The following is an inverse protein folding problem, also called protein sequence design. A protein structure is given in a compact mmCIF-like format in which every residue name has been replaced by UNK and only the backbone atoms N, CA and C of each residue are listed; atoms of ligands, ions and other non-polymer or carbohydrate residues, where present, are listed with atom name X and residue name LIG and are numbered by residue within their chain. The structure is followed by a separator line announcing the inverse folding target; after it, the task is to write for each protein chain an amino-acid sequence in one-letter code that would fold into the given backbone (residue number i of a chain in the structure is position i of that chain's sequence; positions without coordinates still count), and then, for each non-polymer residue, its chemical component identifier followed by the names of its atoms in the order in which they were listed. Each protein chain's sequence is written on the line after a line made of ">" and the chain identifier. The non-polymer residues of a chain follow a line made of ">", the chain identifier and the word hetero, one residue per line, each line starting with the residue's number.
data_IF_975529069771
#
_entry.id   IF_975529069771
#
_cell.length_a   1.000
_cell.length_b   1.000
_cell.length_c   1.000
_cell.angle_alpha   90.00
_cell.angle_beta   90.00
_cell.angle_gamma   90.00
#
_symmetry.space_group_name_H-M   'P 1'
#
loop_
_entity.id
_entity.type
_entity.pdbx_description
1 polymer ?
#
# COMPACT_ATOMS: atom_id res chain seq x y z
N UNK A 1 -10.60 1.73 32.36
CA UNK A 1 -9.61 2.10 31.61
C UNK A 1 -9.33 3.20 30.99
N UNK A 2 -7.85 4.01 30.61
CA UNK A 2 -7.98 4.57 29.97
C UNK A 2 -6.81 4.10 28.44
N UNK A 3 -7.41 4.12 27.23
CA UNK A 3 -6.61 3.32 25.93
C UNK A 3 -5.97 4.51 25.14
N UNK A 4 -5.43 4.06 24.42
CA UNK A 4 -4.19 4.45 23.41
C UNK A 4 -4.31 3.41 22.27
N UNK A 5 -5.28 3.94 21.06
CA UNK A 5 -5.42 3.66 19.99
C UNK A 5 -4.07 4.40 18.80
N UNK A 6 -3.61 3.29 18.42
CA UNK A 6 -2.36 4.17 17.69
C UNK A 6 -2.92 3.85 16.32
N UNK A 7 -2.87 4.80 15.49
CA UNK A 7 -3.15 4.70 13.91
C UNK A 7 -1.45 4.20 13.21
N UNK A 8 -1.79 3.77 12.04
CA UNK A 8 -0.99 3.22 11.57
C UNK A 8 -1.06 3.16 10.05
N UNK A 9 -1.55 1.83 9.57
CA UNK A 9 -1.88 1.59 7.91
C UNK A 9 -2.95 1.30 7.74
N UNK A 10 -4.09 1.76 9.08
CA UNK A 10 -5.28 1.94 9.01
C UNK A 10 -6.34 3.10 9.21
N UNK A 11 -5.63 4.09 8.09
CA UNK A 11 -6.26 5.70 8.80
C UNK A 11 -7.80 5.80 8.22
N UNK A 12 -9.02 4.56 8.82
CA UNK A 12 -10.56 4.54 8.91
C UNK A 12 -10.65 4.09 10.47
N UNK A 13 -12.05 4.18 10.17
CA UNK A 13 -13.10 4.13 11.78
C UNK A 13 -13.40 2.46 11.31
N UNK A 14 -13.86 2.50 10.18
CA UNK A 14 -14.72 1.59 9.59
C UNK A 14 -13.89 0.01 9.55
N UNK A 15 -14.56 -1.13 9.64
CA UNK A 15 -13.59 -2.90 9.30
C UNK A 15 -12.24 -2.36 10.74
N UNK A 16 -12.24 -1.75 11.41
CA UNK A 16 -11.30 -1.74 12.40
C UNK A 16 -11.39 -2.87 13.91
N UNK A 17 -11.65 -3.73 14.18
CA UNK A 17 -11.59 -4.40 15.28
C UNK A 17 -11.11 -3.80 16.62
N UNK A 18 -9.60 -3.65 16.47
CA UNK A 18 -8.68 -3.25 17.48
C UNK A 18 -9.61 -1.83 17.98
N UNK A 19 -10.17 -0.55 17.61
CA UNK A 19 -10.82 0.30 17.72
C UNK A 19 -12.01 -0.17 18.41
N UNK A 20 -12.14 -1.01 17.65
CA UNK A 20 -13.99 -1.12 18.19
C UNK A 20 -13.82 -2.07 19.33
N UNK A 21 -12.89 -2.97 20.32
CA UNK A 21 -12.36 -3.49 20.79
C UNK A 21 -11.81 -2.13 22.22
N UNK A 22 -11.47 -1.45 21.71
CA UNK A 22 -10.58 -0.82 22.32
C UNK A 22 -11.97 0.49 23.45
N UNK A 23 -13.13 0.89 21.77
CA UNK A 23 -14.45 1.42 22.35
C UNK A 23 -14.96 1.09 23.49
N UNK A 24 -14.95 -0.65 23.73
CA UNK A 24 -15.73 -1.20 24.89
C UNK A 24 -15.20 -1.11 25.89
N UNK A 25 -14.15 -1.02 25.62
CA UNK A 25 -13.41 -1.31 26.85
C UNK A 25 -12.58 -0.26 28.33
N UNK A 26 -12.58 0.82 27.45
CA UNK A 26 -11.76 2.10 28.03
C UNK A 26 -12.97 3.34 28.25
N UNK A 27 -12.87 4.43 29.09
CA UNK A 27 -13.89 5.15 29.43
C UNK A 27 -13.27 5.82 29.01
N UNK A 28 -11.66 6.44 28.79
CA UNK A 28 -11.54 7.77 27.48
C UNK A 28 -10.33 7.33 27.29
N UNK A 29 -10.35 7.59 25.83
CA UNK A 29 -9.35 7.08 24.62
C UNK A 29 -8.40 8.34 24.02
N UNK A 30 -7.14 8.27 23.70
CA UNK A 30 -6.13 8.79 22.97
C UNK A 30 -6.17 7.89 21.82
N UNK A 31 -6.48 8.73 20.41
CA UNK A 31 -6.26 8.67 19.16
C UNK A 31 -5.21 9.10 18.19
N UNK A 32 -3.77 8.01 18.55
CA UNK A 32 -2.71 8.69 18.51
C UNK A 32 -1.98 8.31 17.06
N UNK A 33 -1.82 9.65 16.51
CA UNK A 33 -0.49 9.41 15.22
C UNK A 33 0.50 9.95 14.94
N UNK A 34 1.86 8.97 14.94
CA UNK A 34 2.97 9.13 14.82
C UNK A 34 3.80 9.95 13.61
N UNK A 35 4.11 10.55 13.30
CA UNK A 35 5.27 10.87 12.15
C UNK A 35 6.57 10.71 12.38
N UNK A 36 7.47 9.69 11.98
CA UNK A 36 8.87 9.61 11.96
C UNK A 36 9.45 10.44 10.96
N UNK A 37 9.97 11.24 11.38
CA UNK A 37 10.92 12.21 10.38
C UNK A 37 12.31 11.09 9.67
N UNK A 38 12.41 10.33 10.43
CA UNK A 38 13.22 9.41 9.10
C UNK A 38 12.51 8.78 8.11
N UNK A 39 11.28 9.11 7.71
CA UNK A 39 10.53 8.70 6.85
C UNK A 39 11.16 9.72 5.50
N UNK A 40 11.32 10.98 5.81
CA UNK A 40 11.72 11.65 5.04
C UNK A 40 13.40 11.85 4.42
N UNK A 41 14.26 11.79 4.98
CA UNK A 41 15.65 11.27 5.09
C UNK A 41 15.71 10.07 3.98
N UNK A 42 16.49 10.39 3.14
CA UNK A 42 17.28 9.35 1.99
C UNK A 42 18.27 8.63 3.18
N UNK A 43 17.18 7.35 3.24
CA UNK A 43 18.27 6.18 3.95
C UNK A 43 19.11 5.09 2.72
N UNK A 44 18.13 4.06 2.74
CA UNK A 44 19.14 3.24 1.54
C UNK A 44 18.61 3.33 0.50
N UNK A 45 19.66 3.09 -0.45
CA UNK A 45 19.48 2.91 -2.27
C UNK A 45 19.44 4.10 -2.78
N UNK A 46 19.85 4.97 -1.73
CA UNK A 46 19.68 6.86 -2.53
C UNK A 46 17.90 7.37 -2.56
N UNK A 47 17.38 6.36 -1.92
CA UNK A 47 15.89 7.01 -1.80
C UNK A 47 15.27 7.31 -0.29
N UNK A 48 14.31 8.12 -0.36
CA UNK A 48 13.38 8.08 0.90
C UNK A 48 12.62 7.40 0.94
N UNK A 49 11.86 6.94 2.43
CA UNK A 49 10.48 6.09 2.46
C UNK A 49 9.60 6.60 2.18
N UNK A 50 9.42 7.99 2.44
CA UNK A 50 8.18 8.70 2.01
C UNK A 50 8.42 9.85 0.98
N UNK A 51 7.87 9.71 0.04
CA UNK A 51 8.02 11.15 -0.70
C UNK A 51 6.95 12.02 -1.48
N UNK A 52 7.45 13.06 -2.16
CA UNK A 52 5.62 13.85 -1.76
C UNK A 52 4.32 13.65 -1.98
N UNK A 53 4.54 12.90 -3.15
CA UNK A 53 2.56 12.41 -3.57
C UNK A 53 2.46 11.45 -2.30
N UNK A 54 3.35 10.39 -1.44
CA UNK A 54 2.40 9.67 -0.32
C UNK A 54 2.14 10.73 0.84
N UNK A 55 3.43 11.86 1.36
CA UNK A 55 3.24 12.50 1.92
C UNK A 55 1.51 13.25 1.78
N UNK A 56 1.93 14.01 0.60
CA UNK A 56 0.23 14.91 0.38
C UNK A 56 -0.79 13.78 0.67
N UNK A 57 -1.11 12.90 0.56
CA UNK A 57 -2.22 12.30 0.35
C UNK A 57 -1.84 11.25 2.14
N UNK A 58 -1.19 11.13 2.55
CA UNK A 58 -1.51 10.59 4.13
C UNK A 58 -1.58 12.07 4.56
N UNK A 59 -1.10 13.29 4.53
CA UNK A 59 -1.99 14.47 5.00
C UNK A 59 -3.00 14.74 5.04
N UNK A 60 -3.94 14.31 3.70
CA UNK A 60 -5.41 14.45 3.19
C UNK A 60 -6.17 13.36 4.20
N UNK A 61 -5.47 11.96 3.99
CA UNK A 61 -6.22 11.21 5.05
C UNK A 61 -5.75 11.39 6.63
N UNK A 62 -4.88 11.83 6.94
CA UNK A 62 -5.21 12.24 8.66
C UNK A 62 -6.26 13.55 8.91
N UNK A 63 -6.13 14.62 8.02
CA UNK A 63 -7.00 15.69 8.03
C UNK A 63 -8.64 14.98 8.21
N UNK A 64 -8.87 14.01 7.34
CA UNK A 64 -10.33 13.23 7.08
C UNK A 64 -10.87 12.41 8.04
N UNK A 65 -9.35 11.18 8.50
CA UNK A 65 -9.45 10.49 9.65
C UNK A 65 -9.85 11.67 11.32
N UNK A 66 -9.05 13.02 11.30
CA UNK A 66 -9.39 13.78 12.21
C UNK A 66 -11.02 15.01 12.52
N UNK A 67 -11.50 14.40 10.96
CA UNK A 67 -13.06 15.05 11.10
C UNK A 67 -14.10 14.23 11.04
N UNK A 68 -13.88 12.49 10.90
CA UNK A 68 -14.36 11.81 11.30
C UNK A 68 -14.50 12.07 12.76
N UNK A 69 -13.21 11.56 13.22
CA UNK A 69 -13.58 11.54 15.17
C UNK A 69 -13.57 12.62 15.52
N UNK A 70 -14.15 14.35 15.03
CA UNK A 70 -15.02 14.76 15.77
C UNK A 70 -16.19 14.86 15.56
N UNK A 71 -16.99 14.00 15.00
CA UNK A 71 -18.30 13.51 14.30
C UNK A 71 -18.57 12.74 16.02
N UNK A 72 -17.59 12.47 16.27
CA UNK A 72 -17.56 10.87 17.18
C UNK A 72 -17.15 11.71 18.65
N UNK A 73 -17.01 13.18 18.42
CA UNK A 73 -16.60 13.52 20.16
C UNK A 73 -15.25 13.20 20.49
N UNK A 74 -14.51 12.29 19.26
CA UNK A 74 -12.62 12.76 19.38
C UNK A 74 -11.93 13.10 18.80
N UNK A 75 -10.97 13.71 18.85
CA UNK A 75 -9.67 14.08 18.09
C UNK A 75 -8.55 13.05 17.90
N UNK A 76 -7.98 13.31 16.77
CA UNK A 76 -6.24 12.71 16.36
C UNK A 76 -4.81 13.66 17.49
N UNK A 77 -4.82 13.04 17.50
CA UNK A 77 -3.24 13.85 18.01
C UNK A 77 -2.22 13.33 17.34
N UNK A 78 -1.67 14.41 17.22
CA UNK A 78 -0.43 13.69 15.91
C UNK A 78 0.72 14.25 16.66
N UNK A 79 1.81 13.19 17.02
CA UNK A 79 2.96 13.54 17.46
C UNK A 79 3.89 13.70 16.08
N UNK A 80 5.22 13.93 16.14
CA UNK A 80 6.04 13.83 15.51
C UNK A 80 7.31 13.28 16.11
N UNK A 81 8.49 12.70 16.11
CA UNK A 81 9.47 11.52 16.62
C UNK A 81 9.48 9.98 16.13
N UNK A 82 10.17 9.32 17.31
CA UNK A 82 10.43 8.10 17.24
C UNK A 82 8.89 7.56 18.22
N UNK A 83 8.04 6.53 17.68
CA UNK A 83 7.44 5.86 18.16
C UNK A 83 7.48 5.28 19.13
N UNK A 84 8.60 4.40 19.27
CA UNK A 84 8.99 3.94 20.07
C UNK A 84 9.46 4.44 21.46
N UNK A 85 9.61 5.80 21.41
CA UNK A 85 9.93 6.86 22.69
C UNK A 85 8.38 7.11 22.65
N UNK A 86 7.86 7.87 22.11
CA UNK A 86 6.70 8.73 22.54
C UNK A 86 5.52 8.18 23.19
N UNK A 87 5.05 6.69 22.72
CA UNK A 87 3.72 5.66 23.18
C UNK A 87 4.08 5.50 24.32
N UNK A 88 5.87 5.09 25.20
CA UNK A 88 5.37 4.54 25.98
C UNK A 88 5.80 6.32 27.05
N UNK A 89 6.34 7.16 26.55
CA UNK A 89 6.16 8.51 27.39
C UNK A 89 4.47 8.73 27.48
N UNK A 90 3.65 8.68 26.68
CA UNK A 90 2.35 8.74 26.42
C UNK A 90 1.66 7.76 27.26
N UNK A 91 1.90 6.58 27.75
CA UNK A 91 1.35 5.76 28.34
C UNK A 91 1.66 5.88 29.51
N UNK A 92 2.43 6.19 30.25
CA UNK A 92 3.15 6.87 31.22
C UNK A 92 2.01 8.15 31.97
N UNK A 93 2.43 9.20 31.18
CA UNK A 93 1.64 10.31 31.17
C UNK A 93 0.33 10.80 31.20
N UNK A 94 -0.25 9.49 30.36
CA UNK A 94 -2.21 9.38 30.56
C UNK A 94 -2.78 8.15 31.46
N UNK A 95 -1.69 6.84 32.02
CA UNK A 95 -1.70 6.38 32.79
C UNK A 95 -2.80 5.32 32.11
N UNK A 96 -2.10 5.23 30.94
CA UNK A 96 -2.99 4.36 29.64
C UNK A 96 -2.85 2.62 30.49
N UNK A 97 -3.83 2.32 30.10
CA UNK A 97 -4.15 0.56 30.96
C UNK A 97 -4.30 -0.28 29.30
N UNK A 98 -4.55 -0.01 28.28
CA UNK A 98 -4.55 -0.51 26.96
C UNK A 98 -3.96 0.29 25.52
N UNK A 99 -2.78 -0.44 24.98
CA UNK A 99 -2.59 0.29 23.78
C UNK A 99 -3.22 -1.26 22.91
N UNK A 100 -4.00 -0.24 22.04
CA UNK A 100 -4.77 -1.16 20.54
C UNK A 100 -4.09 -0.51 19.33
N UNK A 101 -3.70 -1.31 18.17
CA UNK A 101 -3.46 -0.77 16.78
C UNK A 101 -3.58 -2.63 16.27
N UNK A 102 -4.08 -2.40 15.07
CA UNK A 102 -4.04 -3.18 13.84
C UNK A 102 -2.78 -3.46 13.35
N UNK A 103 -2.96 -4.68 13.17
CA UNK A 103 -1.11 -5.92 12.51
C UNK A 103 -1.24 -5.63 11.37
N UNK A 104 -0.14 -5.58 11.39
CA UNK A 104 0.30 -4.88 10.17
C UNK A 104 1.92 -6.46 9.30
N UNK A 105 2.04 -6.47 8.26
CA UNK A 105 3.11 -7.65 7.74
C UNK A 105 3.88 -6.95 7.27
N UNK A 106 4.74 -5.24 7.57
CA UNK A 106 5.85 -5.36 7.37
C UNK A 106 6.82 -5.48 8.61
N UNK A 107 8.14 -5.58 7.96
CA UNK A 107 8.93 -6.38 8.96
C UNK A 107 9.06 -5.13 10.51
N UNK A 108 9.70 -3.55 9.69
CA UNK A 108 9.41 -2.61 10.98
C UNK A 108 8.15 -2.59 11.78
N UNK A 109 6.81 -2.38 10.97
CA UNK A 109 5.92 -2.49 11.77
C UNK A 109 5.74 -3.55 12.94
N UNK A 110 6.02 -4.71 12.60
CA UNK A 110 5.75 -6.13 13.56
C UNK A 110 6.98 -5.56 14.94
N UNK A 111 8.24 -5.11 14.27
CA UNK A 111 9.24 -5.01 15.23
C UNK A 111 9.20 -4.14 16.32
N UNK A 112 8.24 -3.14 15.96
CA UNK A 112 7.87 -1.77 16.95
C UNK A 112 6.68 -2.76 17.95
N UNK A 113 5.64 -3.10 17.15
CA UNK A 113 4.65 -3.87 18.01
C UNK A 113 5.17 -5.00 18.94
N UNK A 114 6.06 -5.83 18.65
CA UNK A 114 6.82 -6.59 19.21
C UNK A 114 7.78 -6.01 20.57
N UNK A 115 8.66 -4.80 19.97
CA UNK A 115 9.17 -3.65 21.29
C UNK A 115 8.21 -3.84 22.41
N UNK A 116 7.18 -2.80 21.59
CA UNK A 116 6.36 -2.22 22.80
C UNK A 116 5.47 -3.43 23.65
N UNK A 117 5.18 -4.67 23.04
CA UNK A 117 4.27 -5.16 24.25
C UNK A 117 5.61 -5.75 24.91
N UNK A 118 6.75 -5.92 24.77
CA UNK A 118 7.67 -6.67 25.83
C UNK A 118 8.21 -4.93 26.73
N UNK A 119 7.54 -4.08 26.51
CA UNK A 119 8.50 -2.72 27.17
C UNK A 119 7.19 -2.01 27.74
N UNK A 120 6.30 -2.00 27.31
CA UNK A 120 4.96 -1.24 28.04
C UNK A 120 4.46 -2.13 29.18
N UNK A 121 4.11 -1.88 30.36
CA UNK A 121 3.63 -2.35 31.38
C UNK A 121 2.11 -2.26 31.42
N UNK A 122 1.41 -1.88 30.44
CA UNK A 122 0.05 -2.12 30.07
C UNK A 122 -0.42 -2.88 29.04
N UNK A 123 -1.58 -3.05 28.79
CA UNK A 123 -2.07 -4.06 27.79
C UNK A 123 -1.72 -4.14 26.55
N UNK A 124 -0.94 -5.02 25.60
CA UNK A 124 -1.25 -4.29 24.14
C UNK A 124 -1.89 -5.69 23.37
N UNK A 125 -2.62 -4.86 22.44
CA UNK A 125 -4.14 -4.99 22.11
C UNK A 125 -3.80 -5.51 20.33
N UNK A 126 -3.38 -6.33 19.36
CA UNK A 126 -3.40 -6.47 17.65
C UNK A 126 -4.35 -6.88 17.48
N UNK A 127 -4.92 -6.62 16.83
CA UNK A 127 -6.15 -7.29 15.45
C UNK A 127 -5.94 -7.11 14.30
N UNK A 128 -6.38 -8.05 13.75
CA UNK A 128 -6.18 -8.10 11.93
C UNK A 128 -7.39 -7.35 11.26
N UNK A 129 -7.23 -6.84 10.81
CA UNK A 129 -7.79 -5.55 9.29
C UNK A 129 -7.29 -5.74 8.36
N UNK A 130 -5.63 -5.26 7.96
CA UNK A 130 -5.38 -5.47 6.87
C UNK A 130 -5.64 -5.77 5.61
N UNK A 131 -6.06 -7.42 5.80
CA UNK A 131 -5.79 -8.54 5.31
C UNK A 131 -7.35 -9.05 4.92
N UNK A 132 -7.58 -9.74 3.73
CA UNK A 132 -8.76 -10.46 3.58
C UNK A 132 -9.08 -11.33 4.26
N UNK A 133 -8.55 -12.31 4.83
CA UNK A 133 -8.12 -13.51 5.95
C UNK A 133 -7.81 -13.04 6.89
N UNK A 134 -7.67 -14.05 7.98
CA UNK A 134 -7.69 -13.57 9.34
C UNK A 134 -6.74 -14.60 9.82
N UNK A 135 -5.57 -14.96 10.53
CA UNK A 135 -4.55 -16.06 10.47
C UNK A 135 -5.16 -17.26 11.06
N UNK A 136 -6.09 -17.17 11.84
CA UNK A 136 -7.17 -18.24 12.00
C UNK A 136 -7.81 -19.35 10.66
N UNK A 137 -8.01 -18.16 9.44
CA UNK A 137 -8.65 -18.86 8.46
C UNK A 137 -7.83 -19.78 7.79
N UNK A 138 -6.76 -18.87 7.63
CA UNK A 138 -5.81 -19.93 6.68
C UNK A 138 -4.58 -21.24 7.47
N UNK A 139 -4.48 -22.00 6.82
CA UNK A 139 -3.47 -22.98 7.20
C UNK A 139 -2.42 -23.05 6.81
N UNK A 140 -1.59 -22.21 6.15
CA UNK A 140 -0.37 -22.06 5.91
C UNK A 140 0.50 -22.10 7.07
N UNK A 141 1.72 -22.79 6.76
CA UNK A 141 2.98 -21.97 8.30
C UNK A 141 4.01 -21.66 7.16
N UNK A 142 5.11 -21.31 7.89
CA UNK A 142 6.20 -21.17 6.70
C UNK A 142 6.87 -21.79 6.05
N UNK A 143 6.80 -23.19 6.20
CA UNK A 143 7.23 -23.97 5.48
C UNK A 143 6.39 -24.78 4.54
N UNK A 144 5.29 -24.40 4.66
CA UNK A 144 4.14 -25.32 3.20
C UNK A 144 4.00 -24.04 2.70
N UNK A 145 4.72 -22.69 2.55
CA UNK A 145 3.78 -21.31 2.03
C UNK A 145 3.36 -21.87 0.80
N UNK A 146 2.50 -21.41 -0.28
CA UNK A 146 2.44 -21.85 -1.75
C UNK A 146 4.07 -20.85 -2.12
N UNK A 147 4.46 -21.71 -3.23
CA UNK A 147 5.62 -20.96 -3.84
C UNK A 147 5.18 -19.94 -5.28
N UNK A 148 4.00 -20.16 -5.73
CA UNK A 148 3.59 -19.61 -6.96
C UNK A 148 2.21 -18.82 -6.21
N UNK A 149 2.00 -17.93 -7.13
CA UNK A 149 0.49 -17.04 -7.07
C UNK A 149 -0.70 -18.41 -7.14
N UNK A 150 -0.23 -19.25 -8.35
CA UNK A 150 -1.28 -19.81 -8.72
C UNK A 150 -1.70 -20.91 -7.83
N UNK A 151 -0.81 -21.68 -7.14
CA UNK A 151 -0.97 -22.43 -6.17
C UNK A 151 -1.65 -21.72 -4.58
N UNK A 152 -1.57 -21.07 -4.31
CA UNK A 152 -1.97 -20.02 -3.27
C UNK A 152 -3.38 -19.50 -3.40
N UNK A 153 -3.60 -19.24 -4.67
CA UNK A 153 -5.24 -19.07 -5.49
C UNK A 153 -5.90 -20.64 -5.27
N UNK A 154 -5.41 -21.95 -5.41
CA UNK A 154 -5.81 -23.34 -5.64
C UNK A 154 -6.04 -23.27 -4.11
N UNK A 155 -4.70 -23.37 -3.19
CA UNK A 155 -5.45 -23.79 -1.63
C UNK A 155 -6.41 -22.44 -0.93
N UNK A 156 -6.42 -21.81 -1.25
CA UNK A 156 -7.88 -20.88 -0.99
C UNK A 156 -8.93 -21.29 -1.57
N UNK A 157 -8.90 -21.50 -2.62
CA UNK A 157 -10.25 -22.42 -3.39
C UNK A 157 -10.38 -23.67 -2.73
N UNK A 158 -9.52 -24.17 -2.34
CA UNK A 158 -9.71 -25.79 -1.98
C UNK A 158 -10.57 -25.66 -0.45
N UNK A 159 -10.01 -25.06 0.17
CA UNK A 159 -10.23 -24.70 1.50
C UNK A 159 -12.13 -24.00 1.58
N UNK A 160 -12.42 -23.54 0.73
CA UNK A 160 -13.70 -23.00 0.25
C UNK A 160 -13.52 -21.38 1.37
N UNK A 161 -12.39 -20.00 1.83
CA UNK A 161 -12.07 -19.59 2.25
C UNK A 161 -12.95 -18.65 1.63
N UNK A 162 -14.01 -17.81 2.27
CA UNK A 162 -14.16 -16.91 2.20
C UNK A 162 -13.58 -15.45 3.17
N UNK A 163 -13.43 -14.44 2.60
CA UNK A 163 -13.06 -13.01 3.01
C UNK A 163 -13.93 -12.72 4.51
N UNK A 164 -12.98 -12.37 5.16
CA UNK A 164 -13.81 -11.62 6.87
C UNK A 164 -14.69 -10.35 6.07
N UNK A 165 -15.97 -10.57 6.54
CA UNK A 165 -17.28 -9.56 6.65
C UNK A 165 -16.21 -8.01 7.38
N UNK A 166 -16.53 -7.18 6.87
CA UNK A 166 -16.05 -5.97 7.23
C UNK A 166 -17.16 -5.54 8.01
N UNK A 167 -16.67 -4.85 10.00
CA UNK A 167 -17.05 -4.80 10.36
C UNK A 167 -17.72 -3.43 10.71
N UNK A 168 -18.60 -3.04 11.27
CA UNK A 168 -19.27 -1.74 11.05
C UNK A 168 -18.10 -0.26 12.33
N UNK A 169 -17.90 0.74 11.99
CA UNK A 169 -17.33 1.80 12.63
C UNK A 169 -17.63 1.55 14.23
N UNK A 170 -17.92 1.99 15.31
CA UNK A 170 -17.82 1.98 16.97
C UNK A 170 -19.07 2.97 16.58
N UNK A 171 -20.18 2.36 17.53
CA UNK A 171 -21.24 3.54 17.56
C UNK A 171 -21.36 5.00 18.16
N UNK A 172 -19.94 4.47 19.31
CA UNK A 172 -19.81 5.79 20.11
C UNK A 172 -18.14 5.50 20.15
N UNK A 173 -17.66 6.55 20.67
CA UNK A 173 -16.30 6.62 20.63
C UNK A 173 -15.61 6.67 22.73
N UNK A 174 -14.94 6.84 23.54
CA UNK A 174 -14.86 7.18 24.95
C UNK A 174 -14.60 8.52 24.54
N UNK A 175 -14.73 9.07 25.44
CA UNK A 175 -14.32 10.70 25.62
C UNK A 175 -12.66 10.89 25.59
N UNK A 176 -12.52 12.14 24.81
CA UNK A 176 -10.73 11.80 24.45
C UNK A 176 -10.14 12.65 25.68
N UNK A 177 -8.70 11.50 25.44
CA UNK A 177 -7.70 12.15 26.72
C UNK A 177 -7.07 13.90 26.13
N UNK A 178 -6.92 14.64 26.93
CA UNK A 178 -5.93 16.14 26.63
C UNK A 178 -4.80 15.62 26.12
N UNK A 179 -4.57 15.57 25.00
CA UNK A 179 -2.99 15.69 24.71
C UNK A 179 -2.87 16.97 23.75
N UNK A 180 -1.82 17.93 24.08
CA UNK A 180 -1.51 18.90 22.64
C UNK A 180 -0.95 17.79 21.57
N UNK A 181 -1.23 18.43 20.07
CA UNK A 181 -0.52 17.92 19.47
C UNK A 181 0.48 18.59 19.19
N UNK A 182 1.61 18.17 18.09
CA UNK A 182 2.78 18.93 17.94
C UNK A 182 2.43 19.72 16.20
N UNK A 183 3.27 20.70 15.97
CA UNK A 183 3.18 20.89 14.21
C UNK A 183 3.65 20.45 14.34
N UNK A 184 3.31 20.32 12.77
CA UNK A 184 3.71 18.67 11.64
C UNK A 184 2.98 19.14 10.46
N UNK A 185 4.53 19.24 9.36
CA UNK A 185 4.52 19.68 8.06
C UNK A 185 3.24 19.62 7.35
N UNK A 186 3.07 20.06 5.98
CA UNK A 186 2.10 20.61 4.83
C UNK A 186 0.75 20.89 5.61
N UNK A 187 0.53 21.49 6.68
CA UNK A 187 -0.93 21.92 7.01
C UNK A 187 -0.98 23.05 6.18
N UNK A 188 0.08 23.34 5.21
CA UNK A 188 0.02 24.40 4.15
C UNK A 188 -0.22 23.47 2.70
N UNK A 189 0.23 22.17 2.86
CA UNK A 189 0.32 22.01 0.98
C UNK A 189 -1.06 22.17 0.44
N UNK A 190 -1.10 23.54 -0.29
CA UNK A 190 -1.93 23.53 -1.56
C UNK A 190 -1.59 22.91 -2.79
N UNK A 191 -1.27 21.67 -2.99
CA UNK A 191 -0.97 21.14 -3.80
C UNK A 191 -1.82 19.84 -4.33
N UNK A 192 -2.55 20.02 -5.16
CA UNK A 192 -3.35 19.14 -5.86
C UNK A 192 -2.13 18.26 -6.88
N UNK A 193 -1.06 17.87 -6.24
CA UNK A 193 -0.08 17.32 -6.92
C UNK A 193 -0.69 15.85 -7.82
N UNK A 194 -1.48 15.06 -7.58
CA UNK A 194 -2.40 14.19 -8.02
C UNK A 194 -3.71 14.06 -8.06
N UNK A 195 -4.67 13.47 -8.94
CA UNK A 195 -6.29 13.15 -8.30
C UNK A 195 -6.29 12.80 -7.16
N UNK A 196 -5.64 11.99 -6.69
CA UNK A 196 -5.97 11.45 -5.72
C UNK A 196 -6.21 11.98 -4.61
N UNK A 197 -7.29 12.05 -3.48
CA UNK A 197 -7.73 12.45 -2.73
C UNK A 197 -7.63 11.87 -1.73
N UNK A 198 -6.18 11.63 -0.22
CA UNK A 198 -6.42 10.92 0.96
C UNK A 198 -7.78 11.25 2.10
N UNK A 199 -8.39 9.79 2.53
CA UNK A 199 -9.33 9.74 2.81
C UNK A 199 -10.27 8.52 3.17
N UNK A 200 -10.73 8.11 4.02
CA UNK A 200 -11.51 7.13 4.35
C UNK A 200 -12.89 7.66 3.36
N UNK A 201 -13.42 8.24 3.28
CA UNK A 201 -15.00 8.80 2.34
C UNK A 201 -14.29 8.93 0.63
N UNK A 202 -12.76 9.43 0.21
CA UNK A 202 -12.58 9.81 -0.83
C UNK A 202 -12.62 8.24 -1.15
N UNK A 203 -11.65 7.58 -0.07
CA UNK A 203 -11.76 5.73 -1.20
C UNK A 203 -13.20 5.05 -1.35
N UNK A 204 -14.03 5.37 -0.28
CA UNK A 204 -15.41 4.89 -0.68
C UNK A 204 -15.65 5.75 -1.77
N UNK A 205 -16.27 7.37 -2.32
CA UNK A 205 -16.15 7.55 -3.28
C UNK A 205 -15.68 6.88 -4.22
N UNK A 206 -14.58 6.44 -4.68
CA UNK A 206 -14.03 6.22 -5.23
C UNK A 206 -14.33 4.15 -5.49
N UNK A 207 -14.35 3.72 -4.87
CA UNK A 207 -15.09 2.55 -4.57
C UNK A 207 -16.50 2.31 -5.43
N UNK A 208 -17.42 3.29 -5.02
CA UNK A 208 -18.50 3.60 -5.19
C UNK A 208 -18.79 4.21 -7.24
N UNK A 209 -17.62 4.96 -7.19
CA UNK A 209 -17.56 5.56 -8.48
C UNK A 209 -17.12 4.55 -9.55
N UNK A 210 -16.48 3.49 -9.67
CA UNK A 210 -15.90 2.60 -9.96
C UNK A 210 -16.99 1.33 -10.75
N UNK A 211 -17.41 0.80 -9.37
CA UNK A 211 -18.24 -0.22 -9.37
C UNK A 211 -19.82 0.60 -10.09
N UNK A 212 -20.04 1.43 -9.45
CA UNK A 212 -21.40 1.72 -9.75
C UNK A 212 -21.67 2.81 -10.42
N UNK A 213 -20.55 4.09 -10.38
CA UNK A 213 -21.08 5.08 -11.54
C UNK A 213 -21.30 5.10 -12.95
N UNK A 214 -19.74 4.89 -13.14
CA UNK A 214 -18.81 4.74 -14.16
C UNK A 214 -19.23 3.12 -14.81
N UNK A 215 -19.94 1.86 -13.96
CA UNK A 215 -19.20 0.77 -14.13
C UNK A 215 -18.04 -0.08 -14.75
N UNK A 216 -17.07 0.57 -14.35
CA UNK A 216 -15.84 0.44 -14.88
C UNK A 216 -15.41 -1.63 -14.76
N UNK A 217 -15.95 -1.42 -13.57
CA UNK A 217 -16.30 -3.15 -13.12
C UNK A 217 -16.37 -4.39 -14.49
N UNK A 218 -17.25 -3.30 -14.92
CA UNK A 218 -17.55 -4.66 -16.68
C UNK A 218 -16.33 -4.62 -17.43
N UNK A 219 -16.18 -4.01 -17.91
CA UNK A 219 -14.63 -4.05 -18.54
C UNK A 219 -13.21 -4.03 -17.79
N UNK A 220 -13.37 -4.45 -16.58
CA UNK A 220 -12.11 -4.40 -15.99
C UNK A 220 -11.35 -5.47 -16.69
N UNK A 221 -11.41 -6.84 -16.69
CA UNK A 221 -10.63 -8.11 -16.91
C UNK A 221 -9.81 -7.26 -18.93
N UNK A 222 -10.20 -6.98 -19.45
CA UNK A 222 -9.91 -6.13 -20.89
C UNK A 222 -9.21 -4.96 -20.65
N UNK A 223 -9.70 -3.79 -19.45
CA UNK A 223 -8.99 -2.50 -19.76
C UNK A 223 -8.05 -2.32 -18.50
N UNK A 224 -7.92 -3.64 -17.50
CA UNK A 224 -6.73 -3.25 -16.46
C UNK A 224 -5.11 -3.06 -17.21
N UNK A 225 -4.76 -3.33 -18.19
CA UNK A 225 -3.54 -3.26 -18.84
C UNK A 225 -3.51 -2.04 -19.28
N UNK A 226 -4.00 -1.26 -19.30
CA UNK A 226 -3.86 0.37 -20.00
C UNK A 226 -2.84 1.10 -19.19
N UNK A 227 -2.11 1.83 -20.17
CA UNK A 227 -0.86 2.43 -19.32
C UNK A 227 -1.22 3.59 -19.04
N UNK A 228 -2.25 4.63 -18.78
CA UNK A 228 -2.72 6.14 -18.51
C UNK A 228 -4.65 6.43 -19.05
N UNK A 229 -4.67 7.46 -17.99
CA UNK A 229 -6.46 7.06 -17.53
C UNK A 229 -7.25 6.31 -16.52
N UNK A 230 -7.75 7.20 -15.66
CA UNK A 230 -8.43 7.00 -15.03
C UNK A 230 -9.52 5.69 -14.75
N UNK A 231 -10.22 5.19 -15.75
CA UNK A 231 -10.95 4.43 -16.25
C UNK A 231 -10.18 3.19 -16.62
N UNK A 232 -9.16 2.78 -16.37
CA UNK A 232 -8.83 1.77 -17.40
C UNK A 232 -8.68 0.73 -15.61
N UNK A 233 -8.21 0.87 -14.65
CA UNK A 233 -8.63 0.53 -13.48
C UNK A 233 -9.28 0.85 -12.27
N UNK A 234 -9.22 0.03 -11.22
CA UNK A 234 -10.10 0.75 -10.23
C UNK A 234 -9.71 1.48 -9.37
N UNK A 235 -8.36 2.18 -9.51
CA UNK A 235 -7.35 3.15 -9.00
C UNK A 235 -7.52 2.93 -7.53
N UNK A 236 -8.11 1.64 -6.76
CA UNK A 236 -8.27 2.10 -4.94
C UNK A 236 -6.57 1.82 -4.74
N UNK A 237 -5.76 1.34 -4.91
CA UNK A 237 -4.37 1.27 -4.28
C UNK A 237 -4.36 2.16 -3.56
N UNK A 238 -4.00 3.39 -3.61
CA UNK A 238 -3.69 4.39 -2.37
C UNK A 238 -4.39 4.55 -1.67
N UNK A 239 -5.65 3.94 -1.20
CA UNK A 239 -6.66 3.64 0.06
C UNK A 239 -6.26 2.53 0.67
N UNK A 240 -5.83 1.31 -0.27
CA UNK A 240 -5.76 0.07 0.49
C UNK A 240 -4.18 0.43 1.11
N UNK A 241 -3.83 1.26 0.21
CA UNK A 241 -1.95 0.84 1.14
C UNK A 241 -2.16 1.33 2.12
N UNK A 242 -2.75 2.87 2.58
CA UNK A 242 -2.82 3.69 3.37
C UNK A 242 -3.56 3.14 5.09
N UNK A 243 -4.46 2.07 4.45
CA UNK A 243 -5.93 1.12 5.01
C UNK A 243 -6.96 2.45 5.17
N UNK A 244 -6.91 3.71 4.20
CA UNK A 244 -8.32 4.77 4.64
C UNK A 244 -9.24 3.57 4.03
N UNK A 245 -9.04 2.66 3.23
CA UNK A 245 -10.11 1.56 2.90
C UNK A 245 -10.17 0.75 2.61
N UNK A 246 -10.75 -0.09 3.53
CA UNK A 246 -10.47 -1.68 3.43
C UNK A 246 -10.14 -2.51 2.37
N UNK A 247 -9.91 -3.52 2.60
CA UNK A 247 -9.43 -4.62 1.10
C UNK A 247 -11.28 -5.73 1.96
N UNK A 248 -11.41 -5.80 2.92
CA UNK A 248 -12.48 -6.44 2.89
C UNK A 248 -13.89 -5.89 2.89
N UNK A 249 -13.90 -4.20 2.72
CA UNK A 249 -15.01 -3.52 1.93
C UNK A 249 -15.27 -3.75 0.89
N UNK A 250 -14.00 -3.57 -0.03
CA UNK A 250 -13.77 -3.76 -1.68
C UNK A 250 -14.10 -5.39 -1.74
N UNK A 251 -13.99 -6.35 -1.09
CA UNK A 251 -14.23 -7.89 -1.26
C UNK A 251 -16.33 -8.12 -1.18
N UNK A 252 -16.24 -7.40 -0.37
CA UNK A 252 -17.83 -7.39 -0.20
C UNK A 252 -18.64 -6.26 -0.77
N UNK A 253 -18.17 -6.14 -1.20
CA UNK A 253 -18.82 -4.55 -2.10
C UNK A 253 -18.66 -5.52 -3.85
N UNK A 254 -17.69 -6.36 -3.77
CA UNK A 254 -17.40 -6.98 -5.20
C UNK A 254 -18.56 -8.38 -5.21
N UNK A 255 -18.94 -8.75 -4.05
CA UNK A 255 -19.93 -9.88 -3.74
C UNK A 255 -21.00 -9.13 -3.86
N UNK A 256 -21.57 -7.95 -3.54
CA UNK A 256 -23.11 -7.47 -3.50
C UNK A 256 -23.00 -7.32 -4.97
N UNK A 257 -21.96 -6.84 -5.67
CA UNK A 257 -21.99 -5.91 -7.18
C UNK A 257 -22.56 -7.45 -7.88
N UNK A 258 -21.62 -8.81 -7.89
CA UNK A 258 -22.38 -9.99 -8.49
C UNK A 258 -23.81 -10.99 -7.97
N UNK A 259 -23.78 -10.89 -6.92
CA UNK A 259 -25.09 -10.77 -6.48
C UNK A 259 -26.22 -9.60 -6.92
N UNK A 260 -26.33 -8.80 -7.69
CA UNK A 260 -27.16 -7.82 -8.48
C UNK A 260 -26.68 -8.09 -9.85
N UNK A 261 -25.38 -8.47 -10.21
CA UNK A 261 -25.21 -8.33 -12.00
C UNK A 261 -24.74 -9.81 -12.60
N UNK A 262 -24.23 -10.74 -11.56
CA UNK A 262 -24.13 -11.78 -11.69
C UNK A 262 -22.58 -11.90 -11.57
N UNK A 263 -21.72 -13.18 -11.71
CA UNK A 263 -20.18 -13.19 -12.14
C UNK A 263 -19.80 -13.11 -13.16
N UNK A 264 -18.94 -12.34 -13.48
CA UNK A 264 -18.12 -11.85 -14.91
C UNK A 264 -16.68 -12.25 -14.76
N UNK A 265 -15.81 -12.50 -16.31
CA UNK A 265 -14.60 -12.78 -16.18
C UNK A 265 -14.08 -11.47 -15.86
N UNK A 266 -14.57 -10.18 -15.73
CA UNK A 266 -14.09 -9.13 -14.60
C UNK A 266 -14.00 -8.56 -13.45
N UNK A 267 -15.17 -9.52 -12.85
CA UNK A 267 -15.49 -9.72 -11.49
C UNK A 267 -14.40 -10.65 -11.07
N UNK A 268 -14.25 -11.67 -11.42
CA UNK A 268 -12.72 -12.60 -10.88
C UNK A 268 -11.76 -12.17 -11.16
N UNK A 269 -11.33 -11.21 -12.36
CA UNK A 269 -10.47 -10.96 -12.28
C UNK A 269 -9.75 -9.56 -11.14
N UNK A 270 -10.93 -8.75 -11.04
CA UNK A 270 -10.81 -8.29 -9.61
C UNK A 270 -10.87 -8.59 -8.52
N UNK A 271 -11.07 -9.85 -8.22
CA UNK A 271 -11.11 -10.52 -7.58
C UNK A 271 -9.53 -11.62 -6.78
N UNK A 272 -9.05 -11.72 -8.65
CA UNK A 272 -8.01 -12.10 -8.25
C UNK A 272 -6.65 -11.34 -8.35
N UNK A 273 -7.12 -10.10 -8.49
CA UNK A 273 -5.95 -9.16 -8.22
C UNK A 273 -5.89 -8.64 -6.69
N UNK A 274 -7.20 -8.78 -5.92
CA UNK A 274 -7.41 -9.01 -4.21
C UNK A 274 -6.38 -9.79 -3.71
N UNK A 275 -6.31 -10.84 -4.32
CA UNK A 275 -5.51 -12.33 -3.91
C UNK A 275 -4.17 -11.70 -4.29
N UNK A 276 -3.56 -11.53 -5.05
CA UNK A 276 -2.40 -10.92 -5.41
C UNK A 276 -1.97 -9.85 -3.99
N UNK A 277 -2.69 -9.34 -3.81
CA UNK A 277 -2.57 -8.44 -2.92
C UNK A 277 -2.14 -9.09 -1.48
N UNK A 278 -3.29 -9.88 -1.11
CA UNK A 278 -3.15 -10.99 -0.05
C UNK A 278 -1.99 -12.20 0.06
N UNK A 279 -1.39 -12.53 -1.34
CA UNK A 279 -0.24 -13.37 -1.37
C UNK A 279 0.65 -12.84 -0.79
N UNK A 280 1.13 -11.62 -1.78
CA UNK A 280 1.95 -10.97 -0.67
C UNK A 280 2.24 -10.17 0.24
N UNK A 281 1.18 -10.19 1.22
CA UNK A 281 1.02 -9.56 2.57
C UNK A 281 1.19 -10.83 3.63
N UNK A 282 0.99 -12.34 3.02
CA UNK A 282 1.66 -13.49 3.74
C UNK A 282 2.99 -14.01 3.14
N UNK A 283 2.86 -13.61 2.19
CA UNK A 283 4.52 -13.90 2.02
C UNK A 283 5.42 -12.92 2.72
N UNK A 284 5.30 -11.64 2.82
CA UNK A 284 6.02 -10.72 3.79
C UNK A 284 5.99 -11.17 5.37
N UNK A 285 4.97 -11.92 5.78
CA UNK A 285 4.55 -12.38 6.56
C UNK A 285 5.61 -13.26 7.54
N UNK A 286 5.82 -14.72 6.27
CA UNK A 286 6.42 -15.46 6.74
C UNK A 286 7.94 -15.73 6.14
N UNK A 287 8.09 -14.73 5.43
CA UNK A 287 9.58 -14.29 4.86
C UNK A 287 10.18 -13.36 5.34
N UNK A 288 9.50 -12.62 6.25
CA UNK A 288 10.17 -11.88 6.95
C UNK A 288 11.80 -10.45 6.11
N UNK A 289 12.79 -10.36 7.06
CA UNK A 289 13.51 -10.20 6.41
C UNK A 289 14.10 -10.48 4.96
N UNK A 290 13.68 -11.45 4.10
CA UNK A 290 14.14 -12.15 2.89
C UNK A 290 13.31 -11.28 2.16
N UNK A 291 12.72 -10.58 2.57
CA UNK A 291 12.08 -10.07 1.01
C UNK A 291 13.09 -8.47 0.41
N UNK A 292 13.93 -8.25 1.66
CA UNK A 292 14.86 -7.02 1.25
C UNK A 292 15.78 -7.97 0.83
N UNK A 293 16.18 -8.98 1.22
CA UNK A 293 17.61 -9.50 0.66
C UNK A 293 17.76 -9.39 -1.01
N UNK A 294 19.17 -9.74 -1.39
CA UNK A 294 19.71 -9.28 -2.35
C UNK A 294 19.28 -10.57 -3.28
N UNK A 295 19.54 -11.82 -2.79
CA UNK A 295 19.55 -13.32 -3.38
C UNK A 295 18.03 -13.39 -3.12
N UNK A 296 17.28 -12.58 -2.71
CA UNK A 296 15.90 -12.75 -2.42
C UNK A 296 15.49 -14.30 -1.76
N UNK A 297 14.11 -14.75 -1.70
CA UNK A 297 13.32 -15.59 -1.04
C UNK A 297 14.43 -17.30 -1.77
N UNK A 298 14.72 -16.79 -2.53
CA UNK A 298 15.23 -18.01 -3.45
C UNK A 298 16.69 -17.97 -2.99
N UNK A 299 17.87 -17.38 -1.89
CA UNK A 299 19.06 -17.21 -2.01
C UNK A 299 20.04 -17.62 -3.02
N UNK A 300 19.72 -17.34 -4.10
CA UNK A 300 20.25 -16.88 -5.29
C UNK A 300 20.26 -15.52 -5.75
N UNK A 301 21.90 -15.22 -5.59
CA UNK A 301 22.52 -13.93 -6.09
C UNK A 301 21.99 -13.83 -7.65
N UNK A 302 21.27 -12.64 -8.20
CA UNK A 302 21.27 -12.02 -9.52
C UNK A 302 22.86 -11.58 -9.89
N UNK A 303 22.83 -11.57 -11.33
CA UNK A 303 24.06 -10.55 -12.32
C UNK A 303 24.06 -9.27 -12.02
N UNK A 304 22.99 -8.88 -11.34
CA UNK A 304 23.05 -7.44 -11.49
C UNK A 304 24.10 -6.49 -10.09
N UNK A 305 24.78 -5.47 -10.32
CA UNK A 305 25.22 -4.56 -9.79
C UNK A 305 24.48 -3.29 -9.77
N UNK A 306 25.00 -2.29 -8.68
CA UNK A 306 25.31 -0.73 -8.85
C UNK A 306 25.69 0.05 -10.10
N UNK A 307 25.53 0.49 -10.72
CA UNK A 307 25.62 1.31 -12.02
C UNK A 307 24.88 2.62 -12.05
N UNK A 308 25.37 3.81 -11.57
CA UNK A 308 24.79 4.79 -11.32
C UNK A 308 24.28 5.43 -12.67
N UNK A 309 25.22 5.67 -13.62
CA UNK A 309 24.87 5.97 -15.27
C UNK A 309 23.19 5.54 -15.35
N UNK A 310 23.38 4.02 -15.30
CA UNK A 310 22.06 3.11 -15.71
C UNK A 310 21.45 3.61 -14.80
N UNK A 311 21.41 3.82 -13.73
CA UNK A 311 19.93 3.72 -12.31
C UNK A 311 19.75 5.33 -12.74
N UNK A 312 20.64 6.32 -13.00
CA UNK A 312 20.18 7.83 -13.17
C UNK A 312 19.04 8.24 -14.55
N UNK A 313 19.36 7.13 -14.97
CA UNK A 313 19.16 7.41 -16.74
C UNK A 313 17.78 6.69 -16.75
N UNK A 314 17.91 5.63 -16.19
CA UNK A 314 16.40 5.58 -15.60
C UNK A 314 15.27 6.16 -14.44
N UNK A 315 15.75 6.53 -13.72
CA UNK A 315 15.22 7.50 -12.34
C UNK A 315 14.16 8.57 -12.77
N UNK A 316 15.58 9.19 -14.15
CA UNK A 316 14.80 10.28 -14.97
C UNK A 316 13.99 10.22 -16.15
N UNK A 317 13.72 8.95 -16.46
CA UNK A 317 13.41 8.26 -17.92
C UNK A 317 13.98 8.56 -19.03
N UNK A 318 15.26 8.93 -18.97
CA UNK A 318 16.45 9.45 -20.01
C UNK A 318 17.34 8.07 -20.73
N UNK A 319 16.59 6.83 -20.42
CA UNK A 319 16.93 5.74 -21.40
C UNK A 319 17.29 5.69 -22.41
N UNK A 320 17.47 4.86 -23.56
CA UNK A 320 17.70 4.68 -24.75
C UNK A 320 15.99 3.65 -25.32
N UNK A 321 15.44 3.50 -24.19
CA UNK A 321 14.26 3.00 -24.70
C UNK A 321 12.70 3.95 -24.58
N UNK A 322 12.44 4.74 -25.26
CA UNK A 322 11.53 5.53 -25.19
C UNK A 322 9.97 5.09 -23.91
N UNK A 323 9.77 3.99 -24.33
CA UNK A 323 8.43 3.31 -23.03
C UNK A 323 8.83 3.50 -21.84
N UNK A 324 9.75 2.74 -21.77
CA UNK A 324 10.39 3.38 -20.12
C UNK A 324 10.38 4.54 -19.81
N UNK A 325 11.31 5.20 -20.94
CA UNK A 325 11.41 6.91 -20.17
C UNK A 325 9.50 7.25 -19.59
N UNK A 326 8.59 7.00 -21.03
CA UNK A 326 7.33 7.61 -20.80
C UNK A 326 6.65 7.22 -19.21
N UNK A 327 7.12 5.76 -19.25
CA UNK A 327 6.33 5.50 -17.81
C UNK A 327 7.17 6.06 -16.05
N UNK A 328 8.64 6.12 -16.48
CA UNK A 328 9.36 6.84 -15.12
C UNK A 328 9.24 8.09 -15.58
N UNK A 329 8.57 9.09 -16.75
CA UNK A 329 8.22 10.43 -16.33
C UNK A 329 6.90 10.41 -15.45
N UNK A 330 5.81 9.61 -16.13
CA UNK A 330 4.30 9.25 -15.29
C UNK A 330 4.79 9.40 -13.69
N UNK A 331 5.47 7.87 -13.46
CA UNK A 331 5.64 7.91 -12.16
C UNK A 331 5.68 9.14 -11.07
N UNK A 332 7.39 10.02 -12.02
CA UNK A 332 7.71 11.28 -11.49
C UNK A 332 7.20 12.30 -10.98
N UNK A 333 6.15 13.12 -11.93
CA UNK A 333 5.26 13.62 -12.55
C UNK A 333 3.81 13.47 -11.39
N UNK A 334 3.60 12.28 -11.25
CA UNK A 334 1.90 12.06 -10.78
C UNK A 334 2.03 10.75 -9.49
N UNK A 335 3.01 10.27 -9.19
CA UNK A 335 3.43 9.45 -8.08
C UNK A 335 2.90 7.99 -8.55
N UNK A 336 2.03 7.84 -9.27
CA UNK A 336 1.49 6.77 -9.86
C UNK A 336 2.20 6.14 -11.15
N UNK A 337 2.12 4.88 -11.23
CA UNK A 337 2.59 3.98 -12.67
C UNK A 337 1.51 3.10 -12.78
N UNK A 338 0.93 2.42 -14.47
CA UNK A 338 -0.17 1.04 -13.96
C UNK A 338 1.00 -0.10 -13.87
N UNK A 339 0.14 -0.91 -13.84
CA UNK A 339 0.65 -1.89 -13.73
C UNK A 339 1.38 -2.68 -14.49
N UNK A 340 0.97 -2.31 -15.92
CA UNK A 340 2.12 -3.06 -16.98
C UNK A 340 2.99 -2.12 -16.92
N UNK A 341 3.35 -0.77 -16.86
CA UNK A 341 4.26 -0.09 -17.00
C UNK A 341 5.43 -0.39 -15.79
N UNK A 342 4.84 -0.38 -14.28
CA UNK A 342 5.44 -1.05 -13.37
C UNK A 342 6.41 -2.51 -13.90
N UNK A 343 5.78 -3.09 -14.32
CA UNK A 343 6.07 -4.47 -14.84
C UNK A 343 7.24 -3.95 -15.78
N UNK A 344 6.98 -3.45 -16.93
CA UNK A 344 8.20 -3.17 -17.99
C UNK A 344 9.47 -2.66 -17.25
N UNK A 345 9.07 -1.13 -16.53
CA UNK A 345 10.35 -0.62 -15.71
C UNK A 345 11.24 -1.00 -15.02
N UNK A 346 10.86 -2.13 -14.17
CA UNK A 346 11.40 -3.45 -13.14
C UNK A 346 12.48 -4.22 -14.33
N UNK A 347 11.46 -4.55 -15.41
CA UNK A 347 12.30 -5.63 -16.22
C UNK A 347 13.41 -4.94 -16.84
N UNK A 348 13.21 -3.74 -17.68
CA UNK A 348 14.29 -2.52 -17.92
C UNK A 348 15.45 -2.83 -17.04
N UNK A 349 14.85 -2.26 -15.74
CA UNK A 349 15.89 -1.71 -14.66
C UNK A 349 17.22 -3.62 -14.20
N UNK A 350 16.32 -4.58 -14.24
CA UNK A 350 17.08 -4.93 -14.15
C UNK A 350 17.65 -6.34 -15.11
N UNK A 351 17.05 -6.50 -16.62
CA UNK A 351 17.65 -7.38 -17.30
C UNK A 351 18.15 -6.48 -18.45
N UNK A 352 18.20 -5.21 -19.12
CA UNK A 352 18.88 -4.24 -19.77
C UNK A 352 19.71 -3.76 -18.99
N UNK A 353 19.29 -2.87 -17.98
CA UNK A 353 20.51 -2.04 -17.12
C UNK A 353 21.21 -2.48 -16.33
N UNK A 354 20.86 -4.14 -15.69
CA UNK A 354 22.00 -4.65 -15.22
C UNK A 354 21.40 -3.99 -13.57
N UNK A 355 20.96 -3.22 -13.43
CA UNK A 355 20.87 -2.69 -11.76
C UNK A 355 20.53 -3.35 -10.55
N UNK A 356 21.18 -3.64 -9.61
CA UNK A 356 20.36 -4.01 -8.38
C UNK A 356 18.98 -3.25 -8.58
N UNK A 357 17.92 -4.44 -8.31
CA UNK A 357 16.50 -4.25 -8.23
C UNK A 357 16.27 -3.59 -7.09
N UNK A 358 17.31 -3.54 -5.88
CA UNK A 358 16.67 -3.09 -4.46
C UNK A 358 16.48 -1.83 -4.67
N UNK A 359 17.38 -1.17 -5.80
CA UNK A 359 17.26 0.14 -5.66
C UNK A 359 16.13 0.89 -6.78
N UNK A 360 15.60 0.15 -8.02
CA UNK A 360 14.15 0.32 -7.94
C UNK A 360 12.96 0.11 -7.40
N UNK A 361 13.25 -1.02 -6.34
CA UNK A 361 12.21 -1.05 -5.13
C UNK A 361 12.01 -0.08 -4.13
N UNK A 362 12.93 0.45 -3.84
CA UNK A 362 13.22 2.13 -3.46
C UNK A 362 12.86 3.18 -3.80
N UNK A 363 13.60 3.34 -5.11
CA UNK A 363 12.67 4.28 -5.89
C UNK A 363 11.29 4.26 -5.42
N UNK A 364 10.24 2.95 -6.07
CA UNK A 364 9.17 2.71 -6.15
C UNK A 364 8.78 3.06 -4.38
N UNK A 365 9.25 3.34 -3.47
CA UNK A 365 8.89 3.02 -2.21
C UNK A 365 8.81 4.91 -1.94
N UNK A 366 9.84 5.46 -2.73
CA UNK A 366 9.93 6.86 -2.48
C UNK A 366 8.36 7.60 -3.07
N UNK A 367 8.48 7.24 -4.91
CA UNK A 367 7.72 8.02 -5.72
C UNK A 367 6.16 7.40 -5.58
N UNK A 368 5.54 6.12 -5.33
CA UNK A 368 4.66 5.91 -5.14
C UNK A 368 3.60 6.30 -4.38
N UNK A 369 2.39 6.81 -4.62
CA UNK A 369 1.51 7.29 -3.78
C UNK A 369 0.66 5.97 -3.20
N UNK A 370 0.83 4.68 -3.89
CA UNK A 370 0.48 3.58 -3.36
C UNK A 370 1.44 2.64 -2.85
N UNK A 371 2.59 2.82 -2.35
CA UNK A 371 3.64 2.33 -1.73
C UNK A 371 2.96 1.08 -0.62
N UNK A 372 3.06 -0.23 -0.93
CA UNK A 372 2.63 -1.15 0.15
C UNK A 372 3.85 -2.20 -0.19
N UNK A 373 4.62 -2.50 1.29
CA UNK A 373 5.94 -2.82 1.49
C UNK A 373 5.43 -4.47 0.83
N UNK A 374 4.78 -5.12 1.36
CA UNK A 374 4.60 -6.25 0.91
C UNK A 374 4.38 -6.53 -1.02
N UNK A 375 3.72 -5.57 -1.11
CA UNK A 375 3.56 -5.55 -2.66
C UNK A 375 4.46 -5.36 -3.59
N UNK A 376 4.90 -4.29 -3.32
CA UNK A 376 5.88 -3.40 -4.03
C UNK A 376 7.58 -4.57 -4.22
N UNK A 377 7.96 -5.05 -2.50
CA UNK A 377 9.01 -6.01 -2.98
C UNK A 377 8.79 -7.12 -3.53
N UNK A 378 7.47 -7.41 -3.28
CA UNK A 378 7.41 -9.00 -3.77
C UNK A 378 7.45 -9.35 -5.23
N UNK A 379 6.89 -7.85 -5.83
CA UNK A 379 6.54 -7.71 -7.32
C UNK A 379 8.08 -7.70 -8.00
N UNK A 380 9.15 -7.04 -6.49
CA UNK A 380 10.29 -6.27 -7.40
C UNK A 380 11.00 -7.72 -7.22
N UNK A 381 10.69 -8.47 -6.32
CA UNK A 381 11.72 -10.25 -6.24
C UNK A 381 11.30 -11.07 -7.26
N UNK A 382 10.03 -11.01 -7.68
CA UNK A 382 9.58 -11.72 -8.81
C UNK A 382 9.82 -11.18 -10.02
N UNK A 383 9.99 -10.24 -10.83
CA UNK A 383 10.89 -9.84 -11.46
C UNK A 383 12.51 -9.88 -11.86
N UNK A 384 13.01 -9.54 -10.52
CA UNK A 384 14.35 -9.97 -10.33
C UNK A 384 14.80 -11.27 -10.59
N UNK A 385 13.80 -12.61 -10.26
CA UNK A 385 14.11 -13.94 -10.89
C UNK A 385 14.50 -14.03 -9.40
N UNK A 386 14.51 -13.61 -7.90
CA UNK A 386 14.66 -13.74 -6.86
C UNK A 386 13.69 -14.04 -5.84
N UNK A 387 12.38 -14.01 -6.18
CA UNK A 387 11.38 -14.41 -5.36
C UNK A 387 11.08 -15.77 -5.31
N UNK A 388 9.87 -15.96 -4.18
CA UNK A 388 9.14 -17.43 -4.18
C UNK A 388 9.06 -18.55 -5.22
N UNK A 389 8.53 -17.74 -6.71
CA UNK A 389 8.11 -18.47 -7.64
C UNK A 389 9.73 -18.88 -8.09
N UNK A 390 9.62 -20.63 -8.72
CA UNK A 390 10.84 -21.34 -9.01
C UNK A 390 10.85 -21.30 -10.11
N UNK A 391 9.86 -20.69 -11.15
CA UNK A 391 9.66 -20.52 -12.68
C UNK A 391 10.85 -19.46 -13.14
N UNK A 392 11.30 -19.17 -14.07
CA UNK A 392 12.63 -18.49 -14.97
C UNK A 392 12.04 -17.49 -14.49
N UNK A 393 13.00 -16.46 -14.77
CA UNK A 393 13.09 -15.01 -14.30
C UNK A 393 12.07 -14.02 -15.69
N UNK A 394 11.18 -14.29 -15.38
CA UNK A 394 10.26 -13.29 -16.39
C UNK A 394 11.00 -11.92 -17.02
N UNK A 395 11.02 -12.35 -18.21
CA UNK A 395 11.60 -10.96 -18.95
C UNK A 395 11.10 -10.35 -20.61
N UNK A 396 10.35 -9.16 -20.11
CA UNK A 396 9.71 -8.36 -20.87
C UNK A 396 10.28 -7.87 -21.98
N UNK A 397 10.14 -8.38 -23.01
CA UNK A 397 11.40 -7.20 -24.11
C UNK A 397 10.14 -6.62 -24.43
N UNK A 398 10.83 -4.89 -24.24
CA UNK A 398 10.03 -3.70 -24.28
C UNK A 398 9.45 -3.83 -25.57
N UNK A 399 10.15 -3.97 -26.94
CA UNK A 399 9.70 -3.70 -28.13
C UNK A 399 8.29 -4.45 -28.70
N UNK A 400 8.50 -5.75 -27.62
CA UNK A 400 7.02 -6.25 -27.76
C UNK A 400 5.36 -5.23 -26.97
N UNK A 401 6.16 -5.25 -25.85
CA UNK A 401 5.05 -4.19 -25.14
C UNK A 401 4.83 -3.27 -25.42
N UNK A 402 5.80 -2.22 -26.34
CA UNK A 402 5.34 -1.20 -27.35
C UNK A 402 4.52 -1.26 -28.01
N UNK A 403 4.77 -2.64 -28.95
CA UNK A 403 3.56 -2.32 -29.90
C UNK A 403 2.18 -3.46 -29.57
N UNK A 404 2.27 -4.08 -28.28
CA UNK A 404 0.91 -4.36 -27.99
C UNK A 404 0.40 -3.70 -27.02
N UNK A 405 0.57 -3.06 -26.44
CA UNK A 405 0.10 -1.56 -25.17
C UNK A 405 -0.09 -0.14 -25.77
N UNK A 406 0.99 0.43 -27.06
CA UNK A 406 1.11 1.64 -27.38
C UNK A 406 1.52 1.56 -28.52
N UNK A 407 0.04 0.75 -29.55
CA UNK A 407 0.51 0.44 -30.58
C UNK A 407 0.37 1.82 -31.64
N UNK A 408 0.30 2.97 -31.04
CA UNK A 408 0.36 4.46 -32.00
C UNK A 408 0.98 5.45 -31.41
N UNK A 409 1.61 4.80 -30.19
CA UNK A 409 2.71 5.89 -29.63
C UNK A 409 2.46 6.86 -28.96
N UNK A 410 0.82 6.85 -28.36
CA UNK A 410 0.38 7.39 -27.86
C UNK A 410 0.87 8.09 -26.52
N UNK A 411 0.44 7.21 -25.93
CA UNK A 411 1.56 7.26 -24.67
C UNK A 411 2.59 7.52 -24.79
N UNK A 412 3.71 7.36 -25.19
CA UNK A 412 5.07 7.36 -25.57
C UNK A 412 5.39 9.07 -25.84
N UNK A 413 4.58 9.45 -26.72
CA UNK A 413 4.25 10.91 -27.04
C UNK A 413 3.93 11.65 -26.12
N UNK A 414 2.87 11.49 -25.25
CA UNK A 414 2.28 12.58 -24.06
C UNK A 414 3.04 12.38 -23.25
N UNK A 415 4.24 11.59 -22.90
CA UNK A 415 5.36 11.71 -21.82
C UNK A 415 6.42 12.03 -22.12
N UNK A 416 6.43 12.39 -23.87
CA UNK A 416 7.72 12.34 -24.56
C UNK A 416 8.21 13.96 -24.14
N UNK A 417 7.28 14.80 -23.97
CA UNK A 417 7.61 16.46 -24.00
C UNK A 417 7.35 16.78 -22.32
N UNK A 418 7.19 15.86 -21.40
CA UNK A 418 6.68 16.40 -20.02
C UNK A 418 7.96 16.71 -19.52
N UNK A 419 8.47 17.71 -19.31
CA UNK A 419 9.56 18.27 -18.62
C UNK A 419 8.74 18.43 -17.23
N UNK A 420 10.06 18.52 -16.10
CA UNK A 420 9.87 18.05 -14.56
C UNK A 420 8.95 18.71 -14.08
N UNK A 421 8.81 20.41 -14.82
CA UNK A 421 8.08 21.25 -14.17
C UNK A 421 6.81 21.60 -14.92
N UNK A 422 6.01 20.90 -16.14
CA UNK A 422 4.98 20.95 -16.59
C UNK A 422 4.40 19.61 -15.50
N UNK A 423 3.54 20.35 -14.84
CA UNK A 423 2.37 19.55 -14.10
C UNK A 423 0.77 19.04 -15.40
N UNK A 424 0.89 18.51 -16.17
CA UNK A 424 0.13 18.17 -16.87
C UNK A 424 -0.92 17.35 -16.53
N UNK A 425 -1.87 18.62 -15.56
CA UNK A 425 -3.21 17.96 -14.78
C UNK A 425 -4.10 19.07 -15.73
N UNK A 426 -4.46 17.40 -17.09
CA UNK A 426 -5.53 17.66 -17.87
C UNK A 426 -5.84 16.24 -17.54
N UNK A 427 -7.09 15.67 -16.47
CA UNK A 427 -7.32 14.50 -16.34
C UNK A 427 -8.77 14.44 -16.55
#
# INVERSE_FOLDING_TARGET
>A
MNGLYWFRHDLRLADNPALVALSKRCNHALMLFVIDPSWFKPSHFQSRHLGRFREEFLYQSLRALEKELKKSKQRLVVKVGNPLEIIPELCKKHSINLLAATDHPGVNERKQMDFLTKTLPCEVMVSESFNLFIRNQISFTKENFPQTFSQFKNKISAQNLLPCIPIAKPDSLPPAIYERRDLWGGQEFIYDLTPYHGGEDSGLVQLNQFFWKTQGLKNYNNAKNGFDGWQFSSRLSAWLANGALSVRTVAAELDNYEYRNGKSPSTEAMYSELLWREYFQWMMHFHSTRMFAFDGIKKKRPLTSFYSENYKAWEQGNTEFPLVNACMRQLNQTGYMSNQGRKIVASCLVNELGVDWRFGAAYFEQQLIDFDVATNYGNWQHLAGVGADPKPKPHFSIEKQARDYDPDGSFVAKWAESSPSESLLKF
#
